data_IF_750768987160
#
_entry.id   IF_750768987160
#
_cell.length_a   1.000
_cell.length_b   1.000
_cell.length_c   1.000
_cell.angle_alpha   90.00
_cell.angle_beta   90.00
_cell.angle_gamma   90.00
#
_symmetry.space_group_name_H-M   'P 1'
#
loop_
_entity.id
_entity.type
_entity.pdbx_description
1 polymer ?
#
# COMPACT_ATOMS: atom_id res chain seq x y z
N UNK A 1 62.28 -12.04 -76.26
CA UNK A 1 60.71 -11.36 -75.64
C UNK A 1 60.21 -12.95 -74.76
N UNK A 2 60.13 -12.82 -73.15
CA UNK A 2 59.82 -11.68 -72.41
C UNK A 2 60.16 -12.12 -71.15
N UNK A 3 60.74 -12.75 -69.52
CA UNK A 3 60.77 -11.52 -68.54
C UNK A 3 59.55 -12.13 -67.58
N UNK A 4 59.69 -12.50 -66.51
CA UNK A 4 60.07 -12.17 -65.41
C UNK A 4 59.76 -12.63 -63.91
N UNK A 5 60.95 -13.05 -63.66
CA UNK A 5 61.36 -12.92 -61.86
C UNK A 5 60.08 -13.12 -60.78
N UNK A 6 60.17 -14.06 -60.14
CA UNK A 6 60.01 -14.19 -58.50
C UNK A 6 60.22 -12.70 -57.65
N UNK A 7 59.26 -12.66 -56.73
CA UNK A 7 59.70 -11.70 -55.81
C UNK A 7 58.48 -12.08 -54.78
N UNK A 8 59.23 -11.97 -53.24
CA UNK A 8 58.25 -12.39 -52.11
C UNK A 8 57.51 -11.09 -51.41
N UNK A 9 56.39 -11.22 -50.74
CA UNK A 9 56.48 -10.45 -49.93
C UNK A 9 54.88 -11.20 -49.13
N UNK A 10 55.04 -11.86 -47.82
CA UNK A 10 55.13 -10.82 -46.42
C UNK A 10 53.64 -11.27 -46.16
N UNK A 11 52.80 -11.69 -44.96
CA UNK A 11 51.86 -11.88 -44.36
C UNK A 11 52.02 -10.21 -43.79
N UNK A 12 50.29 -10.12 -43.97
CA UNK A 12 49.40 -9.46 -42.56
C UNK A 12 48.74 -9.66 -42.36
N UNK A 13 47.61 -9.92 -41.13
CA UNK A 13 47.99 -9.19 -39.80
C UNK A 13 46.93 -10.22 -38.84
N UNK A 14 47.21 -9.98 -37.91
CA UNK A 14 46.41 -10.23 -36.55
C UNK A 14 45.43 -9.76 -36.45
N UNK A 15 44.34 -9.94 -36.68
CA UNK A 15 42.75 -9.82 -35.87
C UNK A 15 42.98 -9.83 -34.55
N UNK A 16 43.22 -8.70 -33.60
CA UNK A 16 42.67 -8.94 -32.17
C UNK A 16 41.38 -9.37 -31.98
N UNK A 17 41.19 -10.13 -30.99
CA UNK A 17 39.67 -10.37 -30.49
C UNK A 17 39.61 -9.31 -29.42
N UNK A 18 39.29 -8.33 -29.85
CA UNK A 18 38.63 -6.98 -28.72
C UNK A 18 37.73 -7.56 -27.27
N UNK A 19 38.34 -7.48 -26.79
CA UNK A 19 37.38 -7.83 -25.30
C UNK A 19 36.01 -6.84 -25.36
N UNK A 20 35.43 -7.57 -24.95
CA UNK A 20 33.92 -7.16 -24.66
C UNK A 20 33.60 -6.87 -23.52
N UNK A 21 33.84 -5.09 -22.94
CA UNK A 21 33.60 -4.55 -21.94
C UNK A 21 32.40 -4.47 -21.81
N UNK A 22 31.84 -5.11 -20.81
CA UNK A 22 30.50 -5.56 -20.45
C UNK A 22 30.32 -4.25 -19.16
N UNK A 23 30.14 -3.33 -19.93
CA UNK A 23 29.35 -1.80 -18.69
C UNK A 23 28.16 -2.07 -18.31
N UNK A 24 28.08 -3.10 -16.79
CA UNK A 24 27.04 -3.10 -15.95
C UNK A 24 26.82 -1.57 -15.59
N UNK A 25 25.30 -0.85 -16.16
CA UNK A 25 24.88 0.34 -15.75
C UNK A 25 24.04 -0.57 -14.44
N UNK A 26 24.61 -0.02 -13.43
CA UNK A 26 23.79 -0.38 -12.18
C UNK A 26 22.79 0.91 -11.68
N UNK A 27 21.32 0.51 -12.16
CA UNK A 27 20.43 1.26 -11.66
C UNK A 27 20.30 1.32 -10.53
N UNK A 28 20.93 2.55 -9.78
CA UNK A 28 20.85 2.55 -8.16
C UNK A 28 19.24 3.07 -8.03
N UNK A 29 18.14 1.43 -7.46
CA UNK A 29 17.12 1.60 -6.78
C UNK A 29 17.18 2.93 -6.02
N UNK A 30 16.50 3.83 -5.81
CA UNK A 30 16.33 4.70 -4.57
C UNK A 30 15.30 3.45 -3.61
N UNK A 31 16.10 3.88 -2.63
CA UNK A 31 15.91 3.26 -1.20
C UNK A 31 14.08 3.02 -0.76
N UNK A 32 13.31 2.06 -0.83
CA UNK A 32 12.16 1.78 -0.25
C UNK A 32 12.23 2.35 1.02
N UNK A 33 12.13 3.38 1.99
CA UNK A 33 11.71 3.52 3.13
C UNK A 33 10.77 2.46 3.52
N UNK A 34 10.88 2.09 4.65
CA UNK A 34 9.45 0.96 5.43
C UNK A 34 8.71 1.84 5.92
N UNK A 35 7.51 2.09 4.84
CA UNK A 35 6.20 2.62 5.68
C UNK A 35 6.24 1.89 7.35
N UNK A 36 5.97 2.96 8.02
CA UNK A 36 5.69 2.43 9.50
C UNK A 36 4.43 2.92 10.07
N UNK A 37 3.38 2.20 10.71
CA UNK A 37 1.92 2.55 10.77
C UNK A 37 2.14 3.05 11.83
N UNK A 38 1.71 4.53 11.70
CA UNK A 38 1.52 5.60 12.34
C UNK A 38 0.33 5.96 13.40
N UNK A 39 -1.04 4.99 13.13
CA UNK A 39 -2.56 5.27 13.73
C UNK A 39 -3.01 3.90 13.68
N UNK A 40 -4.03 3.60 14.35
CA UNK A 40 -4.79 2.54 14.46
C UNK A 40 -6.55 3.19 14.89
N UNK A 41 -7.17 2.52 14.45
CA UNK A 41 -8.58 2.59 15.16
C UNK A 41 -9.42 1.57 15.09
N UNK A 42 -10.26 0.96 16.37
CA UNK A 42 -11.06 -0.07 16.16
C UNK A 42 -12.53 0.42 16.41
N UNK A 43 -13.45 -0.39 15.62
CA UNK A 43 -14.50 0.25 16.08
C UNK A 43 -15.47 0.21 17.51
N UNK A 44 -15.88 0.97 17.50
CA UNK A 44 -16.45 1.68 19.30
C UNK A 44 -17.69 0.48 19.51
N UNK A 45 -17.78 -0.18 19.10
CA UNK A 45 -18.83 -1.50 19.17
C UNK A 45 -19.29 -2.36 17.77
N UNK A 46 -20.38 -3.15 18.23
CA UNK A 46 -20.20 -4.29 17.10
C UNK A 46 -20.94 -4.06 15.95
N UNK A 47 -21.75 -2.68 15.48
CA UNK A 47 -22.57 -2.29 15.00
C UNK A 47 -21.56 -2.16 13.68
N UNK A 48 -22.50 -2.09 12.48
CA UNK A 48 -22.12 -1.68 10.81
C UNK A 48 -21.93 -0.02 11.14
N UNK A 49 -20.86 0.00 10.71
CA UNK A 49 -20.54 1.73 10.65
C UNK A 49 -19.57 2.38 9.56
N UNK A 50 -20.21 1.45 8.59
CA UNK A 50 -19.52 1.78 6.87
C UNK A 50 -20.61 1.54 6.39
N UNK A 51 -21.03 2.18 5.01
CA UNK A 51 -21.89 1.28 4.16
C UNK A 51 -21.36 1.97 2.67
N UNK A 52 -21.32 0.66 1.86
CA UNK A 52 -21.09 0.90 0.35
C UNK A 52 -22.54 0.81 -0.44
N UNK A 53 -22.58 1.90 -1.50
CA UNK A 53 -23.77 1.76 -2.21
C UNK A 53 -23.83 2.20 -3.63
N UNK A 54 -23.87 0.87 -4.70
CA UNK A 54 -24.14 1.17 -5.67
C UNK A 54 -24.90 2.23 -6.33
N UNK A 55 -24.08 2.72 -7.39
CA UNK A 55 -25.11 4.08 -8.09
C UNK A 55 -25.40 5.17 -7.74
N UNK A 56 -24.95 6.01 -7.61
CA UNK A 56 -25.65 7.91 -7.41
C UNK A 56 -26.39 8.19 -7.03
N UNK A 57 -27.36 7.46 -6.33
CA UNK A 57 -28.59 8.04 -5.18
C UNK A 57 -29.43 7.14 -5.16
N UNK A 58 -29.21 7.15 -3.31
CA UNK A 58 -29.91 7.31 -2.45
C UNK A 58 -30.71 5.54 -1.79
N UNK A 59 -30.44 4.34 -2.96
CA UNK A 59 -31.26 3.74 -3.16
C UNK A 59 -30.29 2.31 -2.45
N UNK A 60 -30.89 2.16 -1.35
CA UNK A 60 -30.30 1.15 -0.09
C UNK A 60 -29.33 -0.40 -0.75
N UNK A 61 -30.98 -1.07 -1.86
CA UNK A 61 -30.84 -2.48 -2.16
C UNK A 61 -30.87 -2.75 -3.60
N UNK A 62 -30.93 -1.62 -4.76
CA UNK A 62 -31.10 -1.62 -5.76
C UNK A 62 -30.01 -2.46 -6.71
N UNK A 63 -29.77 -3.57 -7.37
CA UNK A 63 -28.81 -4.27 -8.13
C UNK A 63 -28.90 -3.37 -9.47
N UNK A 64 -28.33 -2.32 -9.24
CA UNK A 64 -27.84 -1.56 -10.39
C UNK A 64 -26.75 -1.73 -11.13
N UNK A 65 -27.51 -1.10 -12.76
CA UNK A 65 -26.37 -1.33 -13.53
C UNK A 65 -25.02 -0.56 -13.76
N UNK A 66 -25.63 0.47 -13.15
CA UNK A 66 -23.78 1.29 -13.29
C UNK A 66 -22.78 0.87 -12.47
N UNK A 67 -21.54 1.52 -12.91
CA UNK A 67 -19.93 1.29 -12.55
C UNK A 67 -19.65 2.35 -11.54
N UNK A 68 -20.47 3.16 -10.86
CA UNK A 68 -20.01 4.04 -9.81
C UNK A 68 -20.47 3.39 -8.75
N UNK A 69 -19.90 3.77 -7.30
CA UNK A 69 -19.97 4.03 -6.25
C UNK A 69 -19.81 4.94 -4.98
N UNK A 70 -20.44 4.98 -3.88
CA UNK A 70 -19.95 5.25 -3.01
C UNK A 70 -20.13 4.72 -1.79
N UNK A 71 -18.98 4.94 -1.00
CA UNK A 71 -18.59 4.43 0.19
C UNK A 71 -18.27 5.52 1.59
N UNK A 72 -19.22 5.23 2.62
CA UNK A 72 -19.41 6.47 3.93
C UNK A 72 -19.65 5.58 5.28
N UNK A 73 -19.19 6.17 6.19
CA UNK A 73 -19.57 6.20 7.58
C UNK A 73 -20.82 6.40 7.59
N UNK A 74 -21.67 5.90 8.79
CA UNK A 74 -22.79 5.78 9.30
C UNK A 74 -23.06 5.92 10.90
N UNK A 75 -23.97 6.88 11.00
CA UNK A 75 -24.15 7.27 12.96
C UNK A 75 -24.33 5.77 13.43
N UNK A 76 -25.67 4.99 12.68
CA UNK A 76 -25.76 4.06 13.33
C UNK A 76 -25.71 3.22 12.28
N UNK A 77 -25.79 1.38 12.56
CA UNK A 77 -26.17 0.39 11.38
C UNK A 77 -26.67 0.28 10.35
N UNK A 78 -28.31 1.16 10.92
CA UNK A 78 -29.02 1.17 9.70
C UNK A 78 -29.53 2.17 9.26
N UNK A 79 -28.50 3.06 9.44
CA UNK A 79 -28.86 4.90 8.74
C UNK A 79 -28.48 4.61 7.16
N UNK A 80 -29.00 5.43 6.35
CA UNK A 80 -29.04 5.55 4.68
C UNK A 80 -28.43 6.40 4.29
N UNK A 81 -27.73 7.82 5.10
CA UNK A 81 -27.29 8.22 5.13
C UNK A 81 -26.16 8.78 5.57
N UNK A 82 -24.79 9.15 5.30
CA UNK A 82 -23.72 9.86 5.34
C UNK A 82 -23.89 10.38 7.14
N UNK A 83 -22.58 9.80 7.80
CA UNK A 83 -22.96 10.33 9.47
C UNK A 83 -21.78 9.99 9.89
N UNK A 84 -21.32 9.72 11.29
CA UNK A 84 -19.77 9.49 11.67
C UNK A 84 -20.06 8.61 12.80
N UNK A 85 -19.26 7.68 12.66
CA UNK A 85 -19.10 6.46 13.67
C UNK A 85 -18.23 6.86 14.70
N UNK A 86 -18.68 5.91 16.30
CA UNK A 86 -17.78 5.70 17.12
C UNK A 86 -16.74 4.84 17.01
N UNK A 87 -15.35 5.43 17.24
CA UNK A 87 -14.42 4.57 17.16
C UNK A 87 -13.84 4.77 18.73
N UNK A 88 -12.15 3.88 18.75
CA UNK A 88 -11.54 4.22 19.41
C UNK A 88 -10.05 4.82 18.44
N UNK A 89 -9.29 5.41 18.95
CA UNK A 89 -8.53 5.81 18.02
C UNK A 89 -6.90 5.56 18.67
N UNK A 90 -5.81 5.85 18.01
CA UNK A 90 -4.36 5.50 19.05
C UNK A 90 -3.52 5.87 17.77
N UNK A 91 -2.80 6.54 18.30
CA UNK A 91 -1.20 6.72 17.71
C UNK A 91 -0.38 5.64 17.93
N UNK A 92 0.37 5.13 17.07
CA UNK A 92 1.50 4.42 17.62
C UNK A 92 3.16 4.91 17.61
N UNK A 93 2.88 6.04 16.87
CA UNK A 93 4.68 6.52 16.95
C UNK A 93 4.30 7.40 17.73
N UNK A 94 5.38 7.59 18.58
CA UNK A 94 6.22 8.88 20.12
C UNK A 94 5.97 10.05 19.13
N UNK A 95 5.80 11.35 20.05
CA UNK A 95 5.28 10.75 21.33
C UNK A 95 3.81 11.06 21.54
N UNK A 96 3.03 10.77 20.79
CA UNK A 96 2.16 10.31 20.80
C UNK A 96 0.78 9.18 21.37
N UNK A 97 1.94 8.07 20.89
CA UNK A 97 1.34 6.75 21.33
C UNK A 97 1.17 6.86 23.11
N UNK A 98 2.15 7.49 23.60
CA UNK A 98 1.86 7.83 25.23
C UNK A 98 0.52 8.22 25.57
N UNK A 99 0.22 8.72 24.80
CA UNK A 99 -0.79 9.92 25.61
C UNK A 99 -2.41 9.86 24.80
N UNK A 100 -2.00 9.18 23.50
CA UNK A 100 -3.42 9.20 22.76
C UNK A 100 -3.15 7.74 22.42
N UNK A 101 -3.53 6.49 23.47
CA UNK A 101 -3.99 5.42 23.27
C UNK A 101 -5.29 5.34 23.88
N UNK A 102 -5.91 4.35 22.73
CA UNK A 102 -7.48 3.83 22.65
C UNK A 102 -8.67 5.19 23.43
N UNK A 103 -8.12 6.78 22.75
CA UNK A 103 -9.04 8.04 23.03
C UNK A 103 -10.28 7.39 21.89
N UNK A 104 -11.60 7.49 22.58
CA UNK A 104 -12.60 7.96 22.26
C UNK A 104 -12.49 8.84 20.63
N UNK A 105 -13.16 8.37 19.82
CA UNK A 105 -12.83 9.35 18.49
C UNK A 105 -14.26 9.10 17.31
N UNK A 106 -14.64 10.46 16.95
CA UNK A 106 -15.68 10.18 15.66
C UNK A 106 -14.89 9.53 14.71
N UNK A 107 -15.13 9.19 13.32
CA UNK A 107 -14.70 8.44 12.39
C UNK A 107 -15.64 8.46 11.48
N UNK A 108 -15.29 9.70 10.66
CA UNK A 108 -15.39 10.39 9.46
C UNK A 108 -15.26 9.21 7.99
N UNK A 109 -16.30 8.86 7.21
CA UNK A 109 -15.19 7.99 5.75
C UNK A 109 -16.39 9.03 4.81
N UNK A 110 -15.86 9.20 3.53
CA UNK A 110 -16.82 9.58 2.22
C UNK A 110 -15.95 9.53 1.13
N UNK A 111 -15.62 8.53 0.65
CA UNK A 111 -15.00 8.32 -0.86
C UNK A 111 -16.16 8.06 -1.62
N UNK A 112 -16.08 7.98 -3.00
CA UNK A 112 -16.47 7.52 -4.33
C UNK A 112 -15.95 7.32 -5.60
N UNK A 113 -15.80 6.12 -6.49
CA UNK A 113 -15.62 5.75 -7.74
C UNK A 113 -16.80 5.75 -8.93
N UNK A 114 -16.06 7.22 -9.86
CA UNK A 114 -17.55 6.87 -11.07
C UNK A 114 -16.41 5.68 -12.51
N UNK A 115 -17.20 5.71 -12.99
CA UNK A 115 -17.55 5.11 -14.41
C UNK A 115 -16.63 3.70 -13.97
N UNK A 116 -16.21 3.24 -12.64
CA UNK A 116 -15.11 2.28 -12.98
C UNK A 116 -15.70 0.84 -12.11
N UNK A 117 -16.20 0.25 -13.37
CA UNK A 117 -16.44 -1.38 -12.74
C UNK A 117 -15.85 -2.07 -11.62
N UNK A 118 -16.08 -2.90 -11.29
CA UNK A 118 -15.63 -3.72 -9.95
C UNK A 118 -14.74 -4.97 -10.93
N UNK A 119 -13.66 -5.42 -10.57
CA UNK A 119 -13.15 -6.56 -11.51
C UNK A 119 -12.42 -7.78 -10.40
N UNK A 120 -12.70 -8.81 -11.30
CA UNK A 120 -12.58 -9.61 -10.87
C UNK A 120 -11.73 -11.09 -11.11
N UNK A 121 -10.70 -11.63 -10.32
CA UNK A 121 -9.66 -12.33 -10.83
C UNK A 121 -8.88 -12.86 -9.75
N UNK A 122 -8.84 -14.16 -10.46
CA UNK A 122 -8.49 -14.88 -9.39
C UNK A 122 -9.03 -15.52 -8.26
N UNK A 123 -10.17 -15.35 -7.76
CA UNK A 123 -11.17 -15.31 -6.70
C UNK A 123 -11.72 -14.02 -6.11
N UNK A 124 -10.68 -13.30 -6.21
CA UNK A 124 -10.52 -12.21 -5.27
C UNK A 124 -11.80 -11.08 -6.64
N UNK A 125 -12.74 -10.15 -6.31
CA UNK A 125 -13.31 -9.28 -6.37
C UNK A 125 -12.88 -7.61 -5.68
N UNK A 126 -12.54 -6.83 -6.93
CA UNK A 126 -12.03 -5.56 -6.40
C UNK A 126 -12.44 -4.26 -7.08
N UNK A 127 -13.01 -3.37 -6.45
CA UNK A 127 -13.39 -1.93 -6.45
C UNK A 127 -12.71 -0.79 -6.37
N UNK A 128 -11.60 -0.05 -7.54
CA UNK A 128 -10.97 0.34 -7.93
C UNK A 128 -11.30 2.02 -7.97
N UNK A 129 -10.10 3.21 -7.92
CA UNK A 129 -10.79 4.00 -7.96
C UNK A 129 -11.56 5.08 -7.20
N UNK A 130 -11.64 4.49 -6.25
CA UNK A 130 -12.12 4.83 -4.92
C UNK A 130 -11.14 6.51 -4.60
N UNK A 131 -11.66 7.69 -4.23
CA UNK A 131 -11.23 8.65 -4.11
C UNK A 131 -11.94 9.46 -3.10
N UNK A 132 -11.27 10.31 -1.96
CA UNK A 132 -12.34 10.43 -0.76
C UNK A 132 -11.31 11.08 -0.20
N UNK A 133 -12.01 10.84 1.46
CA UNK A 133 -11.54 11.46 2.78
C UNK A 133 -11.72 10.34 3.61
N UNK A 134 -11.23 10.72 4.71
CA UNK A 134 -11.29 9.84 6.15
C UNK A 134 -10.92 10.83 7.43
N UNK A 135 -11.32 11.44 8.37
CA UNK A 135 -11.60 12.68 9.18
C UNK A 135 -11.77 11.52 11.12
N UNK A 136 -10.63 11.74 11.99
CA UNK A 136 -10.51 11.30 13.19
C UNK A 136 -10.89 12.03 14.27
N UNK A 137 -11.73 12.24 14.71
CA UNK A 137 -12.02 14.08 15.32
C UNK A 137 -12.15 13.53 17.28
N UNK A 138 -11.64 14.02 18.17
CA UNK A 138 -11.70 13.58 19.33
C UNK A 138 -12.78 14.06 20.41
N UNK A 139 -13.71 12.60 20.67
CA UNK A 139 -15.45 12.97 21.33
C UNK A 139 -15.38 13.31 22.55
N UNK A 140 -13.84 13.55 23.19
CA UNK A 140 -13.60 14.75 24.85
C UNK A 140 -12.96 15.49 25.01
N UNK A 141 -12.56 16.40 25.43
CA UNK A 141 -11.45 16.76 25.65
C UNK A 141 -10.07 15.78 26.14
N UNK A 142 -9.09 15.92 26.09
CA UNK A 142 -7.88 15.16 26.32
C UNK A 142 -6.18 16.42 26.66
N UNK A 143 -4.90 15.51 27.62
CA UNK A 143 -3.89 16.41 27.36
C UNK A 143 -2.82 15.39 26.21
N UNK A 144 -2.19 16.20 25.56
CA UNK A 144 -1.06 15.74 25.11
C UNK A 144 0.05 16.36 25.24
N UNK A 145 1.13 16.03 25.97
CA UNK A 145 2.59 16.92 25.82
C UNK A 145 2.64 17.81 26.17
N UNK A 146 1.32 17.61 27.63
CA UNK A 146 1.38 19.31 28.34
C UNK A 146 0.04 20.20 28.11
N UNK A 147 -0.04 20.06 26.65
CA UNK A 147 -0.69 20.47 25.81
C UNK A 147 -2.61 20.06 25.98
N UNK A 148 -3.69 20.81 26.69
CA UNK A 148 -4.98 20.57 26.28
C UNK A 148 -5.88 20.67 24.91
N UNK A 149 -6.29 19.58 24.87
CA UNK A 149 -6.98 19.30 23.29
C UNK A 149 -8.78 19.73 23.97
N UNK A 150 -9.12 20.24 22.86
CA UNK A 150 -10.67 20.26 23.08
C UNK A 150 -11.59 19.09 22.42
N UNK A 151 -12.30 18.96 22.97
CA UNK A 151 -13.53 17.88 22.10
C UNK A 151 -13.58 18.46 20.57
N UNK A 152 -13.93 18.16 19.98
CA UNK A 152 -14.00 18.38 18.48
C UNK A 152 -12.42 18.63 17.61
N UNK A 153 -10.95 18.46 18.61
CA UNK A 153 -9.97 18.28 17.59
C UNK A 153 -10.09 17.02 16.94
N UNK A 154 -9.16 17.78 15.51
CA UNK A 154 -8.47 16.80 14.52
C UNK A 154 -7.39 16.09 15.14
N UNK A 155 -7.77 14.62 15.06
CA UNK A 155 -6.86 13.96 14.97
C UNK A 155 -5.57 13.53 14.43
N UNK A 156 -6.84 13.04 13.30
CA UNK A 156 -5.78 12.52 12.06
C UNK A 156 -6.74 13.13 10.88
N UNK A 157 -6.34 13.22 9.84
CA UNK A 157 -7.35 13.30 7.91
C UNK A 157 -6.64 12.88 7.42
N UNK A 158 -6.84 12.08 6.19
CA UNK A 158 -6.24 11.57 4.70
C UNK A 158 -7.42 12.08 3.90
N UNK A 159 -6.90 12.60 2.99
CA UNK A 159 -7.36 12.77 1.88
C UNK A 159 -6.87 11.65 0.62
N UNK A 160 -7.31 11.37 0.13
CA UNK A 160 -6.99 10.22 -0.68
C UNK A 160 -7.10 10.43 -2.00
N UNK A 161 -6.34 9.99 -3.32
CA UNK A 161 -6.84 10.06 -4.57
C UNK A 161 -7.05 8.63 -5.43
N UNK A 162 -6.69 7.78 -4.48
CA UNK A 162 -7.01 6.23 -5.55
C UNK A 162 -6.85 5.00 -4.15
N UNK A 163 -7.89 4.32 -3.91
CA UNK A 163 -7.64 3.34 -3.05
C UNK A 163 -8.59 2.13 -4.01
N UNK A 164 -8.42 0.80 -3.22
CA UNK A 164 -8.94 -0.04 -3.80
C UNK A 164 -9.90 -0.47 -2.96
N UNK A 165 -11.01 -0.94 -2.60
CA UNK A 165 -12.12 -1.55 -1.67
C UNK A 165 -11.97 -3.63 -2.08
N UNK A 166 -11.43 -4.23 -2.16
CA UNK A 166 -10.97 -5.71 -2.70
C UNK A 166 -11.15 -6.68 -1.03
N UNK A 167 -11.91 -8.11 -1.64
CA UNK A 167 -11.93 -9.00 -0.85
C UNK A 167 -12.37 -10.45 -1.69
N UNK A 168 -12.48 -11.32 -0.92
CA UNK A 168 -12.81 -12.29 -2.08
C UNK A 168 -14.28 -12.37 -2.21
N UNK A 169 -14.26 -13.53 -3.74
CA UNK A 169 -15.81 -13.06 -4.22
C UNK A 169 -16.89 -13.90 -3.60
N UNK A 170 -18.04 -13.88 -3.67
CA UNK A 170 -18.85 -13.90 -2.79
C UNK A 170 -18.64 -14.09 -0.92
N UNK A 171 -17.31 -13.65 -0.42
CA UNK A 171 -16.79 -13.21 0.85
C UNK A 171 -17.99 -12.40 1.73
N UNK A 172 -17.47 -12.71 3.15
CA UNK A 172 -18.27 -11.76 4.54
C UNK A 172 -17.11 -10.69 4.83
N UNK A 173 -16.42 -10.21 4.07
CA UNK A 173 -14.81 -9.64 4.69
C UNK A 173 -14.18 -8.64 3.26
N UNK A 174 -13.89 -7.72 3.70
CA UNK A 174 -13.47 -6.85 2.58
C UNK A 174 -12.07 -5.89 3.05
N UNK A 175 -11.16 -5.47 2.53
CA UNK A 175 -10.39 -4.32 2.71
C UNK A 175 -10.53 -3.40 1.96
N UNK A 176 -10.20 -2.17 2.34
CA UNK A 176 -10.39 -1.13 1.83
C UNK A 176 -8.55 -0.62 2.28
N UNK A 177 -7.98 -0.35 1.01
CA UNK A 177 -6.65 0.21 1.26
C UNK A 177 -6.21 1.02 0.15
N UNK A 178 -5.46 2.15 0.07
CA UNK A 178 -4.82 3.05 -0.73
C UNK A 178 -3.76 2.11 -1.93
N UNK A 179 -3.93 2.88 -2.99
CA UNK A 179 -3.37 2.16 -4.27
C UNK A 179 -1.53 2.21 -4.88
N UNK A 180 -1.15 1.87 -5.13
CA UNK A 180 0.07 2.80 -5.94
C UNK A 180 -0.67 3.25 -7.05
N UNK A 181 0.10 4.12 -6.90
CA UNK A 181 -0.11 5.65 -8.09
C UNK A 181 -1.11 6.37 -7.82
N UNK A 182 -1.77 6.52 -6.49
CA UNK A 182 -2.56 7.39 -5.63
C UNK A 182 -1.99 8.13 -4.73
N UNK A 183 -2.05 9.31 -4.38
CA UNK A 183 -1.51 10.27 -3.27
C UNK A 183 -2.64 9.78 -2.31
N UNK A 184 -2.04 10.22 -1.06
CA UNK A 184 -2.11 10.01 0.51
C UNK A 184 -2.01 11.25 1.06
N UNK A 185 -2.86 12.45 1.40
CA UNK A 185 -2.36 13.37 2.20
C UNK A 185 -2.93 13.79 3.51
N UNK A 186 -1.87 13.82 4.52
CA UNK A 186 -2.25 13.55 6.03
C UNK A 186 -2.52 14.72 6.81
N UNK A 187 -2.93 15.02 7.66
CA UNK A 187 -3.03 16.27 7.89
C UNK A 187 -3.61 16.12 9.58
N UNK A 188 -3.11 17.11 10.94
CA UNK A 188 -3.68 16.67 11.73
C UNK A 188 -3.59 18.05 12.78
N UNK A 189 -3.99 18.32 13.50
CA UNK A 189 -4.07 19.45 14.66
C UNK A 189 -3.18 19.28 15.68
N UNK A 190 -2.47 18.23 15.96
CA UNK A 190 -1.45 17.69 16.88
C UNK A 190 -0.08 17.95 16.68
N UNK A 191 0.08 19.02 16.43
CA UNK A 191 1.41 19.37 15.67
C UNK A 191 2.12 18.66 14.48
N UNK A 192 2.57 19.37 13.49
CA UNK A 192 3.15 19.32 12.03
C UNK A 192 3.60 17.98 12.11
N UNK A 193 3.35 16.76 11.97
CA UNK A 193 4.26 15.52 11.07
C UNK A 193 4.40 16.17 10.27
N UNK A 194 6.20 15.84 9.64
CA UNK A 194 6.91 15.88 8.61
C UNK A 194 6.18 14.83 7.88
N UNK A 195 5.04 14.45 7.13
CA UNK A 195 4.27 12.82 6.58
C UNK A 195 5.47 13.55 5.03
N UNK A 196 6.20 12.34 4.87
CA UNK A 196 6.92 12.19 3.73
C UNK A 196 6.08 11.32 2.33
N UNK A 197 6.72 11.86 1.54
CA UNK A 197 5.94 10.92 0.05
C UNK A 197 5.64 9.56 0.39
N UNK A 198 4.43 8.81 0.27
CA UNK A 198 4.54 7.06 0.40
C UNK A 198 3.43 7.01 1.82
N UNK A 199 2.45 8.00 1.86
CA UNK A 199 1.50 7.52 3.10
C UNK A 199 0.87 6.77 2.62
N UNK A 200 0.24 5.90 3.49
CA UNK A 200 -0.93 4.88 2.73
C UNK A 200 -1.88 4.33 4.26
N UNK A 201 -3.15 3.46 3.69
CA UNK A 201 -3.74 3.14 4.90
C UNK A 201 -4.56 2.05 4.67
N UNK A 202 -4.65 1.05 5.41
CA UNK A 202 -5.42 -0.43 5.29
C UNK A 202 -6.55 -0.61 6.31
N UNK A 203 -7.89 -0.40 6.05
CA UNK A 203 -9.30 -0.56 7.03
C UNK A 203 -9.47 -2.17 6.47
N UNK A 204 -9.81 -2.81 7.46
CA UNK A 204 -10.91 -3.85 7.29
C UNK A 204 -11.98 -3.40 7.32
N UNK A 205 -12.85 -4.34 6.53
CA UNK A 205 -14.18 -4.48 6.65
C UNK A 205 -14.63 -5.56 6.85
N UNK A 206 -15.45 -5.75 7.98
CA UNK A 206 -16.09 -7.74 8.44
C UNK A 206 -17.45 -7.20 8.82
N UNK A 207 -18.10 -8.57 8.52
CA UNK A 207 -19.40 -8.55 9.25
C UNK A 207 -20.23 -8.07 7.99
N UNK A 208 -20.08 -8.40 6.69
CA UNK A 208 -20.68 -7.50 5.45
C UNK A 208 -22.19 -8.07 5.60
N UNK A 209 -23.07 -7.15 5.69
CA UNK A 209 -24.71 -7.47 5.56
C UNK A 209 -24.53 -8.32 4.31
N UNK A 210 -24.05 -8.07 3.06
CA UNK A 210 -24.38 -8.75 1.93
C UNK A 210 -22.75 -9.43 1.37
N UNK A 211 -22.74 -10.52 0.77
CA UNK A 211 -21.47 -11.12 -0.11
C UNK A 211 -21.01 -10.05 -1.12
N UNK A 212 -19.74 -9.89 -0.77
CA UNK A 212 -18.96 -9.42 -1.71
C UNK A 212 -19.06 -9.68 -3.17
N UNK A 213 -19.84 -9.07 -3.76
CA UNK A 213 -19.82 -9.74 -5.27
C UNK A 213 -19.99 -8.30 -6.19
N UNK A 214 -20.04 -8.46 -7.64
CA UNK A 214 -20.22 -7.31 -8.15
C UNK A 214 -21.90 -7.40 -8.47
N UNK A 215 -23.06 -6.09 -8.52
CA UNK A 215 -23.99 -5.90 -8.77
C UNK A 215 -24.51 -6.61 -10.25
N UNK A 216 -25.39 -7.60 -10.04
CA UNK A 216 -26.00 -8.03 -11.68
C UNK A 216 -25.30 -9.50 -11.67
N UNK A 217 -26.18 -10.21 -11.27
CA UNK A 217 -25.71 -11.97 -11.66
C UNK A 217 -24.31 -12.89 -11.66
N UNK A 218 -23.81 -11.79 -10.86
CA UNK A 218 -22.55 -12.45 -10.58
C UNK A 218 -21.97 -14.03 -10.89
N UNK A 219 -21.88 -13.58 -11.78
CA UNK A 219 -20.97 -14.70 -12.59
C UNK A 219 -19.20 -14.38 -12.52
N UNK A 220 -18.76 -15.11 -12.17
CA UNK A 220 -16.77 -14.91 -12.81
C UNK A 220 -16.80 -14.61 -14.44
N UNK A 221 -16.10 -13.22 -14.59
CA UNK A 221 -16.15 -13.11 -15.75
C UNK A 221 -16.67 -11.83 -16.44
N UNK A 222 -17.85 -11.28 -15.66
CA UNK A 222 -18.86 -10.15 -16.14
C UNK A 222 -18.45 -8.98 -15.34
N UNK A 223 -17.31 -8.72 -15.09
CA UNK A 223 -16.75 -7.20 -14.26
C UNK A 223 -17.27 -6.38 -15.01
N UNK A 224 -18.21 -5.64 -15.62
CA UNK A 224 -18.84 -4.74 -16.63
C UNK A 224 -19.66 -3.41 -15.59
N UNK A 225 -19.53 -4.15 -13.69
CA UNK A 225 -20.52 -3.42 -13.22
C UNK A 225 -19.89 -3.13 -11.72
N UNK A 226 -20.43 -2.19 -11.06
CA UNK A 226 -19.50 -1.63 -9.51
C UNK A 226 -20.03 -2.85 -8.52
N UNK A 227 -19.41 -3.03 -7.25
CA UNK A 227 -19.72 -3.64 -5.95
C UNK A 227 -21.09 -3.66 -6.16
N UNK A 228 -22.15 -4.75 -5.63
CA UNK A 228 -23.14 -4.59 -4.80
C UNK A 228 -23.26 -3.67 -3.27
N UNK A 229 -24.45 -3.44 -3.07
CA UNK A 229 -24.50 -2.46 -1.72
C UNK A 229 -23.87 -3.45 -0.51
N UNK A 230 -23.80 -2.80 0.42
CA UNK A 230 -23.10 -4.03 1.90
C UNK A 230 -23.05 -2.48 2.73
N UNK A 231 -22.72 -3.13 4.03
CA UNK A 231 -22.98 -2.58 5.56
C UNK A 231 -21.61 -3.66 6.29
N UNK A 232 -20.96 -2.63 6.85
CA UNK A 232 -19.84 -3.62 7.42
C UNK A 232 -19.50 -2.62 8.67
N UNK A 233 -18.67 -3.28 9.46
CA UNK A 233 -17.70 -2.58 10.56
C UNK A 233 -16.73 -2.63 10.65
N UNK A 234 -16.06 -1.69 10.35
CA UNK A 234 -14.89 -0.73 9.77
C UNK A 234 -13.59 -1.00 11.49
N UNK A 235 -12.37 -1.27 10.52
CA UNK A 235 -11.30 -1.26 11.65
C UNK A 235 -10.18 -0.88 11.06
N UNK A 236 -8.87 -0.46 11.51
CA UNK A 236 -7.48 -0.18 10.57
C UNK A 236 -6.71 0.08 11.08
N UNK A 237 -5.56 0.31 10.18
CA UNK A 237 -4.36 0.98 9.95
C UNK A 237 -4.10 2.21 9.03
N UNK A 238 -3.07 3.67 9.91
CA UNK A 238 -2.95 4.57 8.79
C UNK A 238 -1.29 4.04 8.69
N UNK A 239 -0.41 4.46 7.68
CA UNK A 239 0.84 4.20 7.88
C UNK A 239 1.30 5.23 6.55
N UNK A 240 2.52 6.18 7.62
CA UNK A 240 3.24 6.67 7.27
C UNK A 240 4.27 6.57 6.98
N UNK A 241 5.05 7.04 5.79
CA UNK A 241 7.02 7.14 6.04
C UNK A 241 7.02 8.23 6.62
N UNK A 242 8.02 8.13 7.79
CA UNK A 242 8.75 9.35 8.70
C UNK A 242 9.88 9.71 7.94
N UNK A 243 10.07 10.76 7.40
CA UNK A 243 11.52 11.49 7.14
C UNK A 243 12.19 11.58 9.04
N UNK A 244 12.62 10.17 9.41
CA UNK A 244 13.42 10.44 10.84
C UNK A 244 13.69 9.17 11.32
N UNK A 245 13.42 7.78 10.78
CA UNK A 245 13.32 6.75 12.08
C UNK A 245 13.16 5.46 11.08
N UNK A 246 13.92 5.08 10.22
CA UNK A 246 14.42 3.74 10.27
C UNK A 246 15.69 3.16 10.03
N UNK A 247 16.19 2.50 10.87
CA UNK A 247 17.50 1.99 11.14
C UNK A 247 17.82 1.34 9.69
N UNK A 248 18.86 1.91 8.66
CA UNK A 248 18.69 1.29 7.46
C UNK A 248 18.79 0.20 7.37
N UNK A 249 17.44 -0.50 6.63
CA UNK A 249 17.65 -2.12 6.04
C UNK A 249 19.09 -2.19 5.50
N UNK A 250 19.72 -3.03 5.12
CA UNK A 250 21.22 -3.18 4.37
C UNK A 250 20.45 -3.28 2.84
N UNK A 251 21.18 -2.28 2.18
CA UNK A 251 20.83 -2.33 0.69
C UNK A 251 20.85 -3.49 0.37
N UNK A 252 20.07 -3.25 -1.16
CA UNK A 252 20.81 -4.25 -2.09
C UNK A 252 21.72 -4.65 -2.40
N UNK A 253 22.92 -3.04 -2.29
CA UNK A 253 24.47 -3.14 -2.31
C UNK A 253 25.03 -4.27 -1.80
N UNK A 254 24.42 -3.31 -0.42
CA UNK A 254 25.04 -4.04 0.99
C UNK A 254 25.28 -6.17 1.10
N UNK A 255 23.74 -6.59 0.37
CA UNK A 255 23.56 -7.73 0.27
C UNK A 255 24.69 -8.07 -0.91
N UNK A 256 25.10 -7.12 -2.28
CA UNK A 256 25.80 -7.60 -3.28
C UNK A 256 27.16 -7.96 -2.65
N UNK A 257 27.92 -6.95 -1.55
CA UNK A 257 29.04 -7.25 -1.31
C UNK A 257 29.13 -7.73 -0.80
N UNK A 258 28.29 -8.36 0.53
CA UNK A 258 28.38 -9.80 1.32
C UNK A 258 28.08 -11.26 0.97
N UNK A 259 27.90 -10.91 -0.37
CA UNK A 259 27.64 -12.16 -1.19
C UNK A 259 29.07 -12.19 -1.85
N UNK A 260 29.52 -11.22 -2.23
CA UNK A 260 30.65 -10.74 -2.80
C UNK A 260 31.52 -11.06 -2.04
N UNK A 261 31.67 -10.58 -0.97
CA UNK A 261 32.54 -11.33 -0.07
C UNK A 261 32.79 -12.55 0.02
N UNK A 262 31.46 -13.44 0.42
CA UNK A 262 31.68 -14.75 0.56
C UNK A 262 32.13 -15.22 -0.67
N UNK A 263 32.00 -15.08 -1.26
CA UNK A 263 32.55 -15.84 -3.23
C UNK A 263 33.53 -15.90 -2.85
N UNK A 264 34.37 -14.08 -2.46
CA UNK A 264 35.64 -14.28 -2.18
C UNK A 264 37.13 -14.85 -1.63
N UNK A 265 36.08 -15.43 -0.70
CA UNK A 265 35.89 -15.97 0.67
C UNK A 265 36.44 -17.45 0.44
N UNK A 266 35.44 -18.28 -0.53
CA UNK A 266 34.88 -19.30 -1.07
C UNK A 266 35.72 -19.77 -1.72
N UNK A 267 36.29 -18.63 -3.08
CA UNK A 267 37.73 -18.83 -4.06
C UNK A 267 38.66 -18.93 -3.10
N UNK A 268 39.59 -17.93 -2.29
CA UNK A 268 40.55 -18.20 -2.06
C UNK A 268 40.66 -19.37 -0.80
N UNK A 269 39.93 -19.49 -0.08
CA UNK A 269 40.14 -21.10 0.48
C UNK A 269 39.88 -22.42 -1.02
N UNK A 270 39.66 -22.58 -1.89
CA UNK A 270 39.74 -23.14 -2.92
C UNK A 270 41.24 -23.41 -3.17
N UNK A 271 41.86 -22.18 -3.56
CA UNK A 271 43.37 -21.82 -4.16
C UNK A 271 44.18 -22.35 -2.90
N UNK A 272 44.32 -22.40 -1.61
CA UNK A 272 44.91 -22.84 -0.74
C UNK A 272 45.07 -24.46 -0.64
N UNK A 273 44.24 -25.14 -1.11
CA UNK A 273 43.76 -26.44 -1.09
C UNK A 273 45.01 -27.65 -2.64
N UNK A 274 45.96 -26.89 -2.62
CA UNK A 274 46.78 -27.67 -3.61
C UNK A 274 46.94 -29.14 -2.83
N UNK A 275 46.66 -29.93 -3.15
CA UNK A 275 47.34 -31.51 -2.31
C UNK A 275 48.70 -31.64 -2.42
N UNK A 276 49.68 -31.52 -2.01
CA UNK A 276 51.33 -32.28 -2.39
C UNK A 276 51.11 -33.76 -2.76
N UNK A 277 51.69 -33.76 -3.82
CA UNK A 277 51.74 -34.85 -4.25
C UNK A 277 52.90 -35.12 -3.71
N UNK A 278 52.98 -36.63 -3.22
CA UNK A 278 54.06 -36.94 -2.04
C UNK A 278 55.09 -38.02 -3.63
N UNK A 279 55.50 -37.71 -4.22
CA UNK A 279 56.43 -38.64 -5.23
C UNK A 279 57.79 -38.98 -4.50
N UNK A 280 58.19 -40.43 -3.92
CA UNK A 280 59.17 -40.64 -3.49
C UNK A 280 59.11 -41.00 -2.00
#
# INVERSE_FOLDING_TARGET
>A
MGRSNRRENAMPNFRRRTPFAIAALLLVAAPATAATSLANFTAGGATNNIRLVNNGTGSPDSASSGTSVRLYSTTTGSSNTRGVAAVNFSFLTAPLSTSIASLPAWFELDASATATPATVYAGTIAQAGLAGYFVFTARSAFVSGGTNYAAGTQLLRADFTAASLSGAFGGSSATLASTPGGDVTLVSDLASFGFADGEGFSFALTGLTNSLIAAGSGTVGDPYRALRSFRAIGSGEVEADRTGAVSAVPEPETWALLIAGFVMIGYQQRHRRRPNYVTG
#
